data_IF_071983681322
#
_entry.id   IF_071983681322
#
_cell.length_a   1.000
_cell.length_b   1.000
_cell.length_c   1.000
_cell.angle_alpha   90.00
_cell.angle_beta   90.00
_cell.angle_gamma   90.00
#
_symmetry.space_group_name_H-M   'P 1'
#
loop_
_entity.id
_entity.type
_entity.pdbx_description
1 polymer ?
#
# COMPACT_ATOMS: atom_id res chain seq x y z
N UNK A 1 -1.67 -24.45 27.32
CA UNK A 1 -2.56 -23.81 26.46
C UNK A 1 -1.25 -22.84 25.95
N UNK A 2 -1.71 -22.82 24.04
CA UNK A 2 -0.91 -22.68 23.31
C UNK A 2 -1.30 -21.29 23.41
N UNK A 3 -0.27 -19.85 23.38
CA UNK A 3 0.28 -18.58 23.55
C UNK A 3 -1.03 -17.83 21.93
N UNK A 4 -1.93 -17.44 22.83
CA UNK A 4 -2.74 -16.91 21.18
C UNK A 4 -1.95 -15.57 21.00
N UNK A 5 -0.97 -15.29 19.93
CA UNK A 5 -0.11 -14.26 19.05
C UNK A 5 -1.44 -13.25 18.98
N UNK A 6 -1.91 -12.04 20.00
CA UNK A 6 -2.85 -11.58 18.97
C UNK A 6 -2.32 -10.42 18.11
N UNK A 7 -2.62 -10.81 17.01
CA UNK A 7 -2.12 -9.80 15.91
C UNK A 7 -3.09 -8.47 16.23
N UNK A 8 -2.61 -7.21 16.64
CA UNK A 8 -3.66 -5.80 16.57
C UNK A 8 -3.98 -5.89 14.96
N UNK A 9 -5.26 -5.39 14.67
CA UNK A 9 -5.60 -4.79 13.39
C UNK A 9 -4.96 -3.25 12.73
N UNK A 10 -4.42 -3.10 12.13
CA UNK A 10 -4.26 -1.72 11.54
C UNK A 10 -4.82 -1.66 10.21
N UNK A 11 -5.85 -0.51 10.11
CA UNK A 11 -6.01 -0.20 9.34
C UNK A 11 -5.63 1.47 9.02
N UNK A 12 -5.30 1.78 7.65
CA UNK A 12 -4.54 2.86 7.61
C UNK A 12 -4.56 3.09 5.83
N UNK A 13 -4.85 4.13 5.69
CA UNK A 13 -5.00 4.86 3.75
C UNK A 13 -3.37 4.80 3.38
N UNK A 14 -3.22 4.55 2.39
CA UNK A 14 -1.92 5.45 1.41
C UNK A 14 -2.31 5.83 0.72
N UNK A 15 -1.92 7.22 0.45
CA UNK A 15 -2.31 8.17 -0.74
C UNK A 15 -0.56 8.03 -1.64
N UNK A 16 -1.34 8.16 -3.20
CA UNK A 16 0.11 7.93 -3.97
C UNK A 16 -0.38 8.87 -4.73
N UNK A 17 0.32 10.39 -4.56
CA UNK A 17 0.81 11.11 -5.28
C UNK A 17 1.52 11.88 -6.59
N UNK A 18 1.30 12.33 -7.71
CA UNK A 18 2.58 12.35 -8.64
C UNK A 18 2.76 14.03 -7.11
N UNK A 19 3.95 13.85 -7.86
CA UNK A 19 4.74 15.07 -7.39
C UNK A 19 5.44 15.85 -8.07
N UNK A 20 5.20 15.04 -9.83
CA UNK A 20 6.22 16.26 -10.87
C UNK A 20 5.04 16.55 -11.26
N UNK A 21 5.37 17.68 -12.28
CA UNK A 21 4.98 18.43 -13.27
C UNK A 21 4.04 17.93 -14.42
N UNK A 22 4.72 16.44 -14.57
CA UNK A 22 3.83 15.72 -15.65
C UNK A 22 2.54 14.97 -14.64
N UNK A 23 0.99 15.13 -15.32
CA UNK A 23 0.44 14.72 -14.84
C UNK A 23 0.54 13.04 -15.75
N UNK A 24 0.62 11.84 -14.73
CA UNK A 24 0.92 10.73 -15.46
C UNK A 24 0.30 9.55 -14.59
N UNK A 25 -0.56 8.47 -15.07
CA UNK A 25 -0.51 7.38 -14.23
C UNK A 25 0.78 6.44 -13.97
N UNK A 26 0.35 5.65 -13.04
CA UNK A 26 1.45 4.60 -12.61
C UNK A 26 0.53 3.13 -12.09
N UNK A 27 1.24 2.23 -11.97
CA UNK A 27 0.99 0.85 -11.77
C UNK A 27 1.44 0.89 -9.85
N UNK A 28 0.21 0.66 -9.18
CA UNK A 28 0.68 0.29 -7.61
C UNK A 28 0.51 -0.62 -7.27
N UNK A 29 1.53 -1.84 -7.08
CA UNK A 29 1.43 -2.88 -6.27
C UNK A 29 1.57 -2.71 -4.46
N UNK A 30 0.20 -3.66 -3.80
CA UNK A 30 0.24 -3.20 -2.32
C UNK A 30 0.39 -4.60 -2.01
N UNK A 31 1.25 -5.46 -0.92
CA UNK A 31 1.48 -6.48 -0.16
C UNK A 31 1.47 -6.28 0.98
N UNK A 32 0.04 -6.51 1.99
CA UNK A 32 0.09 -6.82 3.34
C UNK A 32 -0.23 -8.01 3.82
N UNK A 33 0.03 -7.93 5.25
CA UNK A 33 -0.38 -9.11 5.69
C UNK A 33 -1.96 -9.01 6.42
N UNK A 34 -2.41 -10.27 6.12
CA UNK A 34 -3.76 -10.31 7.00
C UNK A 34 -4.24 -11.93 8.05
N UNK A 35 -5.04 -12.10 8.20
CA UNK A 35 -5.13 -12.80 9.61
C UNK A 35 -4.63 -14.66 8.98
N UNK A 36 -5.14 -14.97 7.42
CA UNK A 36 -4.42 -16.23 6.63
C UNK A 36 -3.52 -15.84 6.09
N UNK A 37 -2.56 -14.65 6.02
CA UNK A 37 -1.32 -14.70 5.53
C UNK A 37 -0.94 -13.36 4.48
N UNK A 38 -0.75 -13.35 3.48
CA UNK A 38 -0.23 -12.26 2.75
C UNK A 38 -1.60 -11.64 1.79
N UNK A 39 -1.89 -10.39 1.30
CA UNK A 39 -3.04 -10.29 0.68
C UNK A 39 -1.92 -8.92 -0.21
N UNK A 40 -2.15 -9.49 -1.72
CA UNK A 40 -1.99 -8.13 -2.67
C UNK A 40 -2.62 -7.94 -3.37
N UNK A 41 -2.41 -6.83 -3.81
CA UNK A 41 -3.62 -5.89 -4.48
C UNK A 41 -2.83 -5.11 -5.37
N UNK A 42 -3.48 -4.85 -6.74
CA UNK A 42 -2.58 -4.18 -7.68
C UNK A 42 -3.88 -3.23 -7.84
N UNK A 43 -3.11 -1.67 -8.03
CA UNK A 43 -4.11 -0.44 -8.33
C UNK A 43 -3.67 0.40 -9.27
N UNK A 44 -4.06 1.71 -9.66
CA UNK A 44 -3.27 2.54 -10.53
C UNK A 44 -3.77 3.71 -9.48
N UNK A 45 -2.58 4.89 -9.09
CA UNK A 45 -2.09 5.82 -9.11
C UNK A 45 -2.31 7.00 -10.16
N UNK A 46 -2.46 8.36 -9.56
CA UNK A 46 -2.70 8.86 -8.61
C UNK A 46 -3.79 8.10 -7.28
N UNK A 47 -3.36 8.07 -6.77
CA UNK A 47 -5.27 7.76 -5.64
C UNK A 47 -5.38 7.15 -4.44
N UNK A 48 -6.05 6.84 -3.85
CA UNK A 48 -5.68 5.73 -2.63
C UNK A 48 -6.20 4.94 -2.38
N UNK A 49 -5.58 3.55 -1.27
CA UNK A 49 -6.11 2.74 -0.87
C UNK A 49 -5.91 2.55 0.60
N UNK A 50 -6.98 2.04 1.06
CA UNK A 50 -7.16 1.67 2.50
C UNK A 50 -7.27 -0.08 2.40
N UNK A 51 -5.52 0.10 3.39
CA UNK A 51 -4.92 -1.34 3.81
C UNK A 51 -5.55 -1.61 4.95
N UNK A 52 -6.21 -2.63 5.27
CA UNK A 52 -6.65 -3.24 6.35
C UNK A 52 -6.00 -4.33 6.35
N UNK A 53 -4.86 -4.08 7.42
CA UNK A 53 -3.73 -5.47 7.44
C UNK A 53 -4.91 -5.82 9.12
N UNK A 54 -4.61 -7.33 9.49
CA UNK A 54 -5.18 -8.02 10.43
C UNK A 54 -4.54 -9.05 11.14
N UNK A 55 -3.15 -9.21 10.13
CA UNK A 55 -2.09 -10.16 10.75
C UNK A 55 -0.60 -9.21 11.09
N UNK A 56 0.12 -10.07 11.70
CA UNK A 56 1.49 -9.54 11.88
C UNK A 56 2.48 -9.58 11.20
N UNK A 57 3.09 -8.88 10.40
CA UNK A 57 4.11 -8.61 9.43
C UNK A 57 4.25 -7.21 8.86
N UNK A 58 5.37 -6.89 7.58
CA UNK A 58 5.61 -5.95 7.08
C UNK A 58 4.75 -5.93 5.83
N UNK A 59 4.29 -4.73 5.44
CA UNK A 59 3.30 -3.57 4.26
C UNK A 59 4.48 -3.97 3.26
N UNK A 60 4.41 -3.81 1.55
CA UNK A 60 5.44 -3.58 0.99
C UNK A 60 4.75 -2.92 -0.24
N UNK A 61 4.89 -1.87 -0.66
CA UNK A 61 4.10 -0.67 -1.72
C UNK A 61 5.41 -1.10 -2.37
N UNK A 62 4.76 -1.26 -3.72
CA UNK A 62 5.89 -0.81 -5.36
C UNK A 62 5.18 -0.25 -6.62
N UNK A 63 5.74 0.71 -6.76
CA UNK A 63 5.60 1.94 -7.98
C UNK A 63 6.26 1.25 -9.07
N UNK A 64 5.60 1.29 -10.08
CA UNK A 64 6.12 1.37 -12.20
C UNK A 64 5.63 2.62 -12.79
N UNK A 65 6.37 3.03 -13.20
CA UNK A 65 5.73 4.31 -14.14
C UNK A 65 5.54 3.50 -15.41
N UNK A 66 4.59 4.28 -16.26
CA UNK A 66 4.25 3.36 -17.58
C UNK A 66 5.02 4.29 -18.73
N UNK A 67 5.42 5.48 -18.90
CA UNK A 67 5.91 5.85 -19.94
C UNK A 67 7.01 6.69 -19.80
N UNK A 68 6.65 7.57 -18.75
CA UNK A 68 7.48 8.86 -18.41
C UNK A 68 7.75 8.54 -17.11
N UNK A 69 9.42 9.33 -16.50
CA UNK A 69 10.06 9.39 -15.56
C UNK A 69 9.25 10.49 -14.76
N UNK A 70 8.78 9.70 -13.36
CA UNK A 70 7.57 10.25 -11.94
C UNK A 70 8.33 10.09 -11.16
N UNK A 71 7.93 11.35 -9.91
CA UNK A 71 8.06 11.20 -9.20
C UNK A 71 6.94 11.05 -8.27
N UNK A 72 6.96 9.81 -7.32
CA UNK A 72 5.04 9.52 -6.53
C UNK A 72 5.81 9.97 -5.14
N UNK A 73 4.95 10.55 -4.18
CA UNK A 73 5.13 10.80 -3.26
C UNK A 73 3.80 9.77 -2.24
N UNK A 74 4.48 9.39 -1.47
CA UNK A 74 3.58 8.05 -0.74
C UNK A 74 3.39 8.90 0.49
N UNK A 75 1.84 9.03 1.17
CA UNK A 75 1.76 9.68 2.36
C UNK A 75 0.51 8.79 3.05
N UNK A 76 0.87 8.55 4.08
CA UNK A 76 -0.32 7.80 5.52
C UNK A 76 -0.59 8.55 6.10
N UNK A 77 -1.60 8.46 6.45
CA UNK A 77 -2.50 9.91 7.46
C UNK A 77 -1.87 9.13 8.63
N UNK A 78 -1.46 10.29 9.84
CA UNK A 78 -1.08 10.01 11.25
C UNK A 78 -2.17 9.73 12.00
#
# INVERSE_FOLDING_TARGET
>A
MPNEITYTPHSYTVNFNNSSNLESSFDVGIKYPISSGMKTVNTVGPGAYLIDATGGGTASIRIKSHSVPITVSISFPK
#
